data_IF_282120450398
#
_entry.id   IF_282120450398
#
_cell.length_a   1.000
_cell.length_b   1.000
_cell.length_c   1.000
_cell.angle_alpha   90.00
_cell.angle_beta   90.00
_cell.angle_gamma   90.00
#
_symmetry.space_group_name_H-M   'P 1'
#
loop_
_entity.id
_entity.type
_entity.pdbx_description
1 polymer ?
#
# COMPACT_ATOMS: atom_id res chain seq x y z
N UNK A 1 -13.91 8.44 1.56
CA UNK A 1 -12.81 9.20 0.40
C UNK A 1 -13.64 10.68 -0.20
N UNK A 2 -13.24 12.06 -0.14
CA UNK A 2 -13.70 12.84 -0.45
C UNK A 2 -13.67 13.20 -1.90
N UNK A 3 -14.57 14.71 -1.98
CA UNK A 3 -13.94 14.32 -3.65
C UNK A 3 -12.86 15.73 -4.23
N UNK A 4 -12.14 16.07 -2.59
CA UNK A 4 -10.98 17.05 -2.81
C UNK A 4 -9.83 15.94 -2.55
N UNK A 5 -9.79 15.09 -2.29
CA UNK A 5 -8.83 13.86 -1.83
C UNK A 5 -8.68 13.40 -3.38
N UNK A 6 -9.54 13.24 -3.61
CA UNK A 6 -9.69 12.33 -5.10
C UNK A 6 -9.49 13.86 -6.51
N UNK A 7 -9.58 14.79 -6.31
CA UNK A 7 -8.76 15.62 -7.03
C UNK A 7 -7.33 16.22 -7.06
N UNK A 8 -6.99 16.09 -5.61
CA UNK A 8 -5.88 16.17 -5.32
C UNK A 8 -4.59 14.98 -6.07
N UNK A 9 -5.57 13.93 -5.72
CA UNK A 9 -4.86 12.66 -6.74
C UNK A 9 -4.33 12.59 -8.05
N UNK A 10 -5.48 13.11 -8.43
CA UNK A 10 -5.80 12.81 -10.04
C UNK A 10 -4.66 14.03 -10.59
N UNK A 11 -4.48 15.15 -10.44
CA UNK A 11 -3.76 16.69 -10.35
C UNK A 11 -2.60 16.35 -9.78
N UNK A 12 -2.16 15.56 -9.31
CA UNK A 12 -0.91 16.03 -8.36
C UNK A 12 0.58 15.69 -9.63
N UNK A 13 1.24 16.81 -9.78
CA UNK A 13 2.28 16.55 -10.80
C UNK A 13 2.79 15.34 -11.51
N UNK A 14 3.18 14.80 -10.05
CA UNK A 14 3.83 13.76 -9.77
C UNK A 14 2.90 12.56 -10.29
N UNK A 15 1.52 12.12 -10.36
CA UNK A 15 0.71 11.62 -10.85
C UNK A 15 0.19 11.70 -12.18
N UNK A 16 0.37 13.10 -12.45
CA UNK A 16 -0.03 13.59 -13.96
C UNK A 16 1.35 12.52 -15.04
N UNK A 17 2.21 13.47 -14.14
CA UNK A 17 3.06 12.86 -15.10
C UNK A 17 3.51 11.01 -15.49
N UNK A 18 3.10 10.01 -14.37
CA UNK A 18 2.67 9.19 -14.54
C UNK A 18 1.63 8.41 -15.06
N UNK A 19 0.60 9.25 -15.26
CA UNK A 19 -0.81 8.61 -15.74
C UNK A 19 -0.15 8.71 -17.62
N UNK A 20 0.68 9.85 -17.97
CA UNK A 20 1.15 9.87 -19.06
C UNK A 20 2.55 9.01 -19.44
N UNK A 21 3.13 8.57 -19.02
CA UNK A 21 4.29 7.73 -18.90
C UNK A 21 4.30 5.86 -18.39
N UNK A 22 3.54 6.06 -17.50
CA UNK A 22 3.36 4.82 -16.51
C UNK A 22 2.26 3.98 -15.82
N UNK A 23 1.05 3.85 -16.41
CA UNK A 23 -0.32 3.61 -16.46
C UNK A 23 -0.73 2.90 -15.62
N UNK A 24 0.25 1.83 -15.29
CA UNK A 24 0.29 0.76 -13.96
C UNK A 24 0.17 0.74 -12.83
N UNK A 25 1.47 1.48 -12.38
CA UNK A 25 1.94 2.19 -10.82
C UNK A 25 0.24 2.85 -10.24
N UNK A 26 0.12 3.97 -10.93
CA UNK A 26 -1.25 4.55 -10.71
C UNK A 26 -2.53 3.83 -10.60
N UNK A 27 -3.07 2.88 -11.37
CA UNK A 27 -3.96 2.12 -11.23
C UNK A 27 -3.76 1.14 -10.26
N UNK A 28 -2.48 0.76 -10.08
CA UNK A 28 -2.09 -0.23 -9.15
C UNK A 28 -2.47 0.19 -7.74
N UNK A 29 -1.64 1.64 -7.22
CA UNK A 29 -1.83 2.57 -5.65
C UNK A 29 -3.55 2.46 -5.91
N UNK A 30 -4.66 3.04 -6.81
CA UNK A 30 -5.62 3.29 -6.44
C UNK A 30 -6.66 1.80 -6.11
N UNK A 31 -6.01 0.68 -6.61
CA UNK A 31 -6.68 -0.65 -6.41
C UNK A 31 -6.19 -0.87 -5.20
N UNK A 32 -4.89 -0.69 -4.41
CA UNK A 32 -4.64 -0.78 -3.03
C UNK A 32 -5.35 -0.38 -2.31
N UNK A 33 -5.72 1.20 -2.61
CA UNK A 33 -6.10 2.40 -1.65
C UNK A 33 -7.54 1.44 -1.58
N UNK A 34 -8.61 1.30 -2.73
CA UNK A 34 -9.88 0.67 -2.86
C UNK A 34 -9.65 -0.51 -2.07
N UNK A 35 -8.57 -1.62 -1.88
CA UNK A 35 -8.88 -2.73 -1.46
C UNK A 35 -9.17 -2.44 0.29
N UNK A 36 -8.45 -1.75 0.47
CA UNK A 36 -7.88 -1.27 1.88
C UNK A 36 -9.44 -0.73 2.38
N UNK A 37 -9.87 0.44 1.69
CA UNK A 37 -11.44 1.12 1.85
C UNK A 37 -12.36 -0.21 2.20
N UNK A 38 -12.57 -1.08 0.24
CA UNK A 38 -13.31 -2.03 1.02
C UNK A 38 -13.37 -3.27 2.42
N UNK A 39 -12.24 -3.24 2.43
CA UNK A 39 -11.50 -4.11 3.58
C UNK A 39 -12.49 -3.71 5.07
N UNK A 40 -12.02 -2.29 5.29
CA UNK A 40 -12.56 -1.63 6.58
C UNK A 40 -14.16 -1.22 6.84
N UNK A 41 -14.87 -1.39 5.38
CA UNK A 41 -16.03 -1.44 5.43
C UNK A 41 -16.92 -2.99 6.26
N UNK A 42 -16.13 -4.16 5.29
CA UNK A 42 -16.45 -5.56 5.29
C UNK A 42 -16.04 -6.26 6.12
N UNK A 43 -14.94 -5.81 7.41
CA UNK A 43 -14.41 -6.47 8.07
C UNK A 43 -14.49 -6.43 9.36
N UNK A 44 -15.48 -5.33 9.71
CA UNK A 44 -16.21 -4.86 10.76
C UNK A 44 -17.29 -5.95 11.53
N UNK A 45 -17.65 -6.57 10.64
CA UNK A 45 -18.44 -8.05 11.24
C UNK A 45 -17.70 -9.26 12.12
N UNK A 46 -18.00 -9.52 13.13
CA UNK A 46 -17.35 -10.69 14.25
C UNK A 46 -17.60 -11.93 13.08
N UNK A 47 -18.47 -12.01 12.56
CA UNK A 47 -18.24 -13.41 11.71
C UNK A 47 -17.66 -13.66 10.36
N UNK A 48 -17.20 -15.36 10.44
CA UNK A 48 -17.09 -15.65 8.84
C UNK A 48 -17.59 -15.16 7.97
N UNK A 49 -18.09 -14.52 7.10
CA UNK A 49 -19.45 -14.54 6.16
C UNK A 49 -18.07 -14.29 4.55
N UNK A 50 -18.57 -14.67 3.54
CA UNK A 50 -18.26 -14.75 2.60
C UNK A 50 -17.65 -13.54 2.09
N UNK A 51 -17.96 -12.35 2.81
CA UNK A 51 -16.97 -11.27 2.23
C UNK A 51 -15.82 -11.22 2.72
N UNK A 52 -15.61 -11.92 4.01
CA UNK A 52 -14.32 -11.88 4.26
C UNK A 52 -12.92 -12.53 3.45
N UNK A 53 -13.75 -13.60 3.05
CA UNK A 53 -12.76 -14.20 1.69
C UNK A 53 -12.80 -13.37 0.80
N UNK A 54 -13.73 -12.90 0.39
CA UNK A 54 -13.55 -12.17 -1.17
C UNK A 54 -12.50 -11.11 -0.68
N UNK A 55 -12.60 -10.03 0.75
CA UNK A 55 -11.89 -8.98 0.46
C UNK A 55 -10.15 -9.74 0.49
N UNK A 56 -9.88 -11.07 0.82
CA UNK A 56 -8.79 -11.72 1.32
C UNK A 56 -8.73 -12.02 -0.34
N UNK A 57 -9.55 -12.49 -1.15
CA UNK A 57 -9.11 -12.80 -2.81
C UNK A 57 -8.97 -11.17 -3.24
N UNK A 58 -9.21 -10.38 -3.06
CA UNK A 58 -8.74 -8.90 -3.51
C UNK A 58 -7.02 -8.59 -3.24
N UNK A 59 -6.55 -8.75 -2.24
CA UNK A 59 -5.77 -8.50 -1.16
C UNK A 59 -4.50 -9.39 -2.14
N UNK A 60 -4.91 -10.79 -2.26
CA UNK A 60 -4.19 -11.63 -3.04
C UNK A 60 -4.02 -11.32 -4.18
N UNK A 61 -4.85 -11.23 -5.61
CA UNK A 61 -4.62 -10.82 -6.64
C UNK A 61 -4.41 -9.39 -6.56
N UNK A 62 -4.00 -8.78 -5.82
CA UNK A 62 -3.29 -7.18 -5.65
C UNK A 62 -1.82 -7.29 -5.47
N UNK A 63 -1.53 -8.12 -4.62
CA UNK A 63 -0.10 -8.07 -4.34
C UNK A 63 0.37 -9.30 -5.13
N UNK A 64 -0.42 -10.09 -6.26
CA UNK A 64 0.02 -10.84 -7.15
C UNK A 64 0.62 -10.09 -8.39
N UNK A 65 -0.06 -9.02 -8.27
CA UNK A 65 0.82 -7.58 -9.21
C UNK A 65 1.95 -7.14 -9.08
N UNK A 66 2.45 -6.38 -7.61
CA UNK A 66 3.27 -6.02 -7.49
C UNK A 66 3.56 -6.29 -5.59
N UNK A 67 4.66 -6.58 -5.29
CA UNK A 67 4.97 -7.36 -4.17
C UNK A 67 5.47 -5.63 -3.08
N UNK A 68 5.47 -4.89 -4.05
CA UNK A 68 5.56 -2.86 -3.28
C UNK A 68 4.29 -3.11 -2.00
N UNK A 69 2.95 -3.48 -2.44
CA UNK A 69 1.80 -2.85 -1.93
C UNK A 69 1.56 -4.43 -0.54
N UNK A 70 2.60 -5.34 -0.45
CA UNK A 70 2.88 -6.29 0.98
C UNK A 70 3.06 -5.23 2.16
N UNK A 71 3.93 -3.58 1.81
CA UNK A 71 4.52 -3.25 3.07
C UNK A 71 2.80 -2.60 3.13
N UNK A 72 2.05 -1.97 2.36
CA UNK A 72 0.69 -1.49 2.83
C UNK A 72 0.09 -2.17 3.73
N UNK A 73 -0.15 -3.60 3.05
CA UNK A 73 -1.14 -4.58 3.74
C UNK A 73 -0.28 -5.14 4.80
N UNK A 74 0.48 -4.84 5.20
CA UNK A 74 1.26 -5.37 6.03
C UNK A 74 1.05 -4.72 7.49
N UNK A 75 0.54 -3.39 7.40
CA UNK A 75 0.54 -1.84 7.72
C UNK A 75 -0.99 -1.95 8.12
N UNK A 76 -1.64 -2.34 7.40
CA UNK A 76 -3.26 -2.35 7.34
C UNK A 76 -3.80 -3.53 8.12
N UNK A 77 -3.51 -5.06 7.65
CA UNK A 77 -3.69 -5.85 8.89
C UNK A 77 -3.26 -6.34 10.10
N UNK A 78 -1.85 -5.83 10.36
CA UNK A 78 -2.07 -5.58 11.85
C UNK A 78 -2.59 -5.02 12.59
N UNK A 79 -2.92 -3.48 12.17
CA UNK A 79 -4.24 -2.46 12.52
C UNK A 79 -4.89 -3.21 12.38
N UNK A 80 -6.02 -3.99 11.30
CA UNK A 80 -7.05 -4.31 11.23
C UNK A 80 -7.19 -5.60 12.47
N UNK A 81 -6.44 -6.62 12.44
CA UNK A 81 -6.37 -7.62 13.39
C UNK A 81 -5.48 -7.71 14.54
N UNK A 82 -5.36 -6.54 15.17
CA UNK A 82 -4.40 -6.43 16.19
C UNK A 82 -5.28 -7.38 17.65
N UNK A 83 -6.87 -7.34 17.08
CA UNK A 83 -7.84 -7.52 18.49
C UNK A 83 -8.24 -9.16 18.27
N UNK A 84 -7.82 -9.53 17.03
CA UNK A 84 -8.15 -11.07 16.92
C UNK A 84 -6.88 -11.84 15.72
N UNK A 85 -6.13 -12.04 16.76
CA UNK A 85 -5.08 -12.55 15.52
C UNK A 85 -5.00 -14.13 15.04
N UNK A 86 -6.11 -14.90 15.46
CA UNK A 86 -6.73 -16.18 15.08
C UNK A 86 -7.19 -15.85 12.88
N UNK A 87 -8.03 -14.50 13.04
CA UNK A 87 -8.57 -14.13 12.38
C UNK A 87 -7.41 -13.45 10.80
N UNK A 88 -6.71 -12.53 11.76
CA UNK A 88 -5.65 -12.21 11.22
C UNK A 88 -4.87 -13.34 9.63
N UNK A 89 -4.23 -14.51 10.81
CA UNK A 89 -3.88 -15.72 10.41
C UNK A 89 -4.72 -16.69 9.44
N UNK A 90 -5.69 -16.48 9.58
CA UNK A 90 -6.93 -17.45 8.36
C UNK A 90 -6.42 -16.33 7.29
N UNK A 91 -6.92 -14.84 7.22
CA UNK A 91 -6.56 -13.54 6.39
C UNK A 91 -5.39 -14.05 5.18
N UNK A 92 -4.56 -13.96 6.16
CA UNK A 92 -3.08 -14.04 5.61
C UNK A 92 -2.60 -15.16 5.07
N UNK A 93 -3.46 -16.57 5.68
CA UNK A 93 -3.21 -17.77 4.94
C UNK A 93 -3.61 -17.77 3.27
N UNK A 94 -5.34 -17.52 3.44
CA UNK A 94 -5.86 -17.32 2.45
C UNK A 94 -5.37 -16.75 1.26
N UNK A 95 -4.77 -14.86 1.46
CA UNK A 95 -4.43 -14.07 0.96
C UNK A 95 -3.25 -14.96 0.30
N UNK A 96 -2.28 -15.54 0.75
CA UNK A 96 -0.50 -16.08 0.33
C UNK A 96 -1.44 -17.30 -0.64
N UNK A 97 -2.47 -18.01 -0.07
CA UNK A 97 -2.73 -19.45 -1.35
C UNK A 97 -3.53 -18.66 -2.81
N UNK A 98 -4.31 -17.78 -2.31
CA UNK A 98 -4.53 -16.76 -4.02
C UNK A 98 -3.31 -15.70 -4.81
N UNK A 99 -1.93 -15.78 -3.74
CA UNK A 99 -1.43 -14.73 -4.52
C UNK A 99 -0.23 -16.26 -5.15
N UNK A 100 -0.05 -17.23 -4.78
CA UNK A 100 0.01 -18.08 -5.04
C UNK A 100 -0.56 -18.71 -6.10
N UNK A 101 -2.02 -19.07 -6.40
CA UNK A 101 -2.73 -19.41 -7.40
C UNK A 101 -2.36 -18.77 -8.65
N UNK A 102 -2.30 -17.15 -8.03
CA UNK A 102 -1.87 -16.21 -9.44
C UNK A 102 -0.96 -16.41 -10.15
N UNK A 103 0.07 -16.19 -9.58
CA UNK A 103 1.71 -15.69 -9.52
C UNK A 103 1.97 -17.27 -10.49
N UNK A 104 1.54 -18.54 -9.88
CA UNK A 104 1.60 -19.76 -10.50
C UNK A 104 0.95 -19.98 -12.15
N UNK A 105 -0.21 -20.18 -12.09
CA UNK A 105 -1.15 -19.56 -13.29
C UNK A 105 -0.43 -18.57 -14.24
N UNK A 106 0.69 -17.05 -13.70
CA UNK A 106 0.60 -16.15 -14.38
C UNK A 106 1.91 -16.90 -15.20
N UNK A 107 2.82 -17.69 -14.30
CA UNK A 107 3.99 -17.92 -14.59
C UNK A 107 3.89 -19.39 -15.89
N UNK A 108 2.73 -19.71 -15.84
CA UNK A 108 2.63 -20.95 -16.79
C UNK A 108 1.71 -20.57 -17.63
N UNK A 109 1.91 -19.37 -17.90
CA UNK A 109 1.34 -18.43 -19.46
C UNK A 109 -0.47 -18.83 -19.22
N UNK A 110 -1.14 -19.22 -18.88
CA UNK A 110 -2.46 -18.75 -18.55
C UNK A 110 -2.99 -17.64 -18.49
N UNK A 111 -2.60 -16.59 -17.67
CA UNK A 111 -2.87 -15.39 -17.49
C UNK A 111 -1.79 -14.29 -17.78
N UNK A 112 -1.67 -13.15 -17.78
CA UNK A 112 -1.38 -12.44 -18.74
C UNK A 112 -0.88 -11.24 -16.89
N UNK A 113 0.15 -11.75 -16.30
CA UNK A 113 0.01 -10.87 -15.38
C UNK A 113 1.68 -10.15 -15.36
N UNK A 114 1.74 -9.33 -15.37
CA UNK A 114 3.32 -8.29 -15.38
C UNK A 114 3.40 -8.38 -13.87
N UNK A 115 4.47 -9.25 -13.70
CA UNK A 115 4.94 -9.81 -12.15
C UNK A 115 6.78 -8.45 -12.04
N UNK A 116 6.16 -7.20 -11.76
CA UNK A 116 7.00 -6.27 -11.22
C UNK A 116 7.99 -7.04 -9.74
N UNK A 117 9.35 -6.64 -10.58
CA UNK A 117 10.11 -7.51 -9.33
C UNK A 117 10.36 -5.94 -9.10
N UNK A 118 10.84 -5.69 -7.61
CA UNK A 118 10.89 -4.01 -6.91
C UNK A 118 12.89 -4.93 -7.02
N UNK A 119 13.17 -4.27 -7.97
CA UNK A 119 14.56 -4.54 -8.63
C UNK A 119 15.29 -3.25 -7.10
N UNK A 120 15.05 -2.46 -6.87
CA UNK A 120 15.52 -1.11 -5.87
C UNK A 120 15.48 -1.63 -4.62
N UNK A 121 14.30 -3.05 -3.84
CA UNK A 121 14.54 -3.67 -2.88
C UNK A 121 16.21 -4.59 -2.40
N UNK A 122 16.38 -5.11 -4.11
CA UNK A 122 17.52 -6.00 -4.21
C UNK A 122 18.74 -5.16 -4.00
N UNK A 123 18.81 -4.09 -3.69
CA UNK A 123 20.03 -3.28 -3.38
C UNK A 123 20.44 -2.74 -2.18
N UNK A 124 19.28 -2.79 -1.68
CA UNK A 124 19.43 -2.55 -0.01
C UNK A 124 19.86 -3.54 1.27
N UNK A 125 20.84 -3.65 1.96
CA UNK A 125 21.72 -4.63 2.60
C UNK A 125 20.22 -4.84 3.33
N UNK A 126 20.46 -6.43 3.73
CA UNK A 126 19.84 -7.43 4.22
C UNK A 126 19.48 -7.12 5.81
N UNK A 127 20.14 -6.16 6.79
CA UNK A 127 20.07 -5.67 8.22
C UNK A 127 19.11 -4.47 8.20
N UNK A 128 19.39 -3.68 6.75
CA UNK A 128 18.30 -2.52 6.77
C UNK A 128 16.91 -3.13 6.33
N UNK A 129 16.84 -3.81 5.79
CA UNK A 129 15.33 -4.58 5.21
C UNK A 129 15.15 -5.12 6.77
N UNK A 130 15.43 -5.70 6.90
CA UNK A 130 15.40 -6.62 8.32
C UNK A 130 14.46 -5.16 9.62
N UNK A 131 15.00 -3.63 9.91
CA UNK A 131 14.82 -2.77 10.07
C UNK A 131 13.68 -2.28 10.04
N UNK A 132 13.77 -1.91 8.14
CA UNK A 132 12.49 -1.77 7.66
C UNK A 132 10.94 -2.47 8.19
N UNK A 133 11.53 -3.65 8.28
CA UNK A 133 10.27 -4.77 8.36
C UNK A 133 10.41 -4.05 9.84
N UNK A 134 10.87 -4.52 10.90
CA UNK A 134 10.48 -4.01 12.36
C UNK A 134 9.54 -2.63 12.30
N UNK A 135 10.21 -1.87 11.97
CA UNK A 135 9.32 -0.65 12.09
C UNK A 135 8.16 -0.74 11.10
N UNK A 136 7.66 -1.58 10.11
CA UNK A 136 6.45 -1.50 9.64
C UNK A 136 6.05 -2.65 10.53
N UNK A 137 5.87 -3.47 10.89
CA UNK A 137 4.85 -4.11 11.97
C UNK A 137 5.16 -3.58 13.32
N UNK A 138 6.62 -2.48 13.53
CA UNK A 138 6.13 -1.70 15.23
C UNK A 138 4.91 -0.35 14.79
N UNK A 139 4.95 -0.17 14.04
CA UNK A 139 3.85 1.09 13.51
C UNK A 139 2.51 0.70 13.01
N UNK A 140 2.34 -0.57 12.46
CA UNK A 140 1.12 -1.07 11.96
C UNK A 140 0.00 -1.60 13.45
N UNK A 141 0.83 -1.97 14.27
CA UNK A 141 0.62 -2.14 15.37
C UNK A 141 -0.01 -1.38 16.70
N UNK A 142 0.41 -0.29 16.87
CA UNK A 142 0.48 1.24 17.31
C UNK A 142 -0.31 2.35 16.75
N UNK A 143 -0.51 2.06 15.47
CA UNK A 143 -2.13 3.23 14.84
C UNK A 143 -3.32 3.28 15.39
N UNK A 144 -3.51 4.12 15.92
CA UNK A 144 -5.13 4.21 16.53
C UNK A 144 -6.23 3.99 15.76
N UNK A 145 -5.68 4.64 14.61
CA UNK A 145 -6.92 5.16 13.79
C UNK A 145 -6.57 4.95 12.47
N UNK A 146 -7.85 4.48 11.61
CA UNK A 146 -7.76 4.05 9.92
C UNK A 146 -6.61 5.57 9.34
N UNK A 147 -7.23 6.89 9.40
CA UNK A 147 -5.74 7.03 8.79
C UNK A 147 -4.74 7.22 9.19
N UNK A 148 -4.40 7.11 10.65
CA UNK A 148 -3.44 6.90 10.90
C UNK A 148 -2.20 5.78 10.08
N UNK A 149 -3.54 4.60 10.43
CA UNK A 149 -2.33 3.44 9.12
C UNK A 149 -2.21 3.84 7.99
N UNK A 150 -3.30 4.53 7.24
CA UNK A 150 -3.06 4.96 6.08
C UNK A 150 -1.70 6.02 6.06
N UNK A 151 -1.71 7.37 6.87
CA UNK A 151 -0.78 7.77 6.48
C UNK A 151 0.44 6.92 7.13
N UNK A 152 0.74 6.15 8.15
CA UNK A 152 2.10 5.36 8.02
C UNK A 152 2.69 4.40 7.20
N UNK A 153 1.44 3.92 6.01
CA UNK A 153 1.88 3.11 5.03
C UNK A 153 2.13 3.92 4.28
N UNK A 154 1.83 5.54 3.65
CA UNK A 154 2.62 6.34 2.95
C UNK A 154 3.99 6.76 3.66
N UNK A 155 4.20 7.09 4.92
CA UNK A 155 5.40 7.49 5.42
C UNK A 155 6.66 6.33 4.90
N UNK A 156 5.95 4.83 5.48
CA UNK A 156 7.47 3.65 5.22
C UNK A 156 7.57 3.85 3.60
N UNK A 157 6.50 3.94 2.82
CA UNK A 157 7.00 3.56 1.60
C UNK A 157 7.51 4.54 0.65
N UNK A 158 7.70 5.64 1.16
CA UNK A 158 8.92 6.98 1.15
C UNK A 158 9.81 6.97 1.79
N UNK A 159 9.61 6.77 2.95
CA UNK A 159 10.74 6.17 3.83
C UNK A 159 11.84 4.92 3.03
N UNK A 160 11.24 3.71 2.59
CA UNK A 160 11.85 2.61 1.47
C UNK A 160 12.39 3.38 0.61
N UNK A 161 12.13 4.50 -0.12
CA UNK A 161 12.34 4.94 -1.34
C UNK A 161 13.60 5.39 -0.89
N UNK A 162 13.53 6.73 -0.16
CA UNK A 162 14.80 7.45 0.29
C UNK A 162 15.94 6.45 0.62
N UNK A 163 15.76 5.65 1.75
CA UNK A 163 16.74 4.65 1.51
C UNK A 163 17.06 3.76 0.83
N UNK A 164 16.03 3.62 -0.38
CA UNK A 164 16.74 2.43 -1.35
C UNK A 164 17.85 3.66 -2.46
N UNK A 165 17.23 4.71 -2.47
CA UNK A 165 17.48 6.03 -3.23
C UNK A 165 19.09 6.13 -2.98
N UNK A 166 19.35 6.33 -1.57
CA UNK A 166 21.12 6.90 -0.70
C UNK A 166 21.76 5.62 -1.30
N UNK A 167 21.19 4.19 -1.00
CA UNK A 167 22.28 3.60 -1.44
C UNK A 167 22.39 2.74 -2.39
N UNK A 168 21.57 2.94 -3.12
CA UNK A 168 21.71 3.21 -5.23
C UNK A 168 22.86 4.41 -5.46
N UNK A 169 22.86 5.49 -5.28
CA UNK A 169 23.73 6.75 -5.09
C UNK A 169 24.85 6.15 -4.61
N UNK A 170 25.04 5.31 -3.51
CA UNK A 170 26.60 5.00 -2.94
C UNK A 170 26.92 4.09 -3.59
N UNK A 171 26.32 3.10 -4.47
CA UNK A 171 26.77 2.16 -4.88
C UNK A 171 27.13 2.36 -6.75
N UNK A 172 26.24 3.07 -7.78
CA UNK A 172 26.40 3.13 -8.77
C UNK A 172 26.30 4.74 -9.37
N UNK A 173 26.75 5.45 -8.31
CA UNK A 173 26.18 7.06 -8.55
C UNK A 173 25.13 7.74 -9.08
N UNK A 174 25.36 8.79 -9.85
CA UNK A 174 23.93 9.59 -9.99
C UNK A 174 23.55 9.13 -11.41
N UNK A 175 22.79 8.33 -11.51
CA UNK A 175 21.97 7.80 -12.76
C UNK A 175 20.68 8.10 -12.79
N UNK A 176 20.02 9.38 -13.95
CA UNK A 176 18.44 9.64 -13.90
C UNK A 176 17.79 8.16 -14.53
N UNK A 177 18.33 7.74 -15.65
CA UNK A 177 17.34 6.18 -15.66
C UNK A 177 17.42 4.69 -15.03
N UNK A 178 18.20 5.22 -14.45
CA UNK A 178 18.41 3.82 -13.24
C UNK A 178 17.43 4.06 -11.71
N UNK A 179 16.81 5.07 -11.69
CA UNK A 179 16.22 5.83 -10.30
C UNK A 179 14.81 5.21 -10.77
N UNK A 180 14.02 4.08 -9.98
CA UNK A 180 12.92 3.80 -9.77
C UNK A 180 12.41 4.20 -9.19
N UNK A 181 11.16 5.29 -9.36
CA UNK A 181 10.63 6.28 -8.73
C UNK A 181 9.05 5.02 -8.12
N UNK A 182 8.77 4.09 -8.27
CA UNK A 182 7.50 3.75 -8.17
C UNK A 182 7.11 3.50 -6.74
N UNK A 183 8.22 3.45 -5.42
CA UNK A 183 7.67 3.75 -4.05
C UNK A 183 7.37 5.04 -4.09
N UNK A 184 7.98 5.87 -4.11
CA UNK A 184 7.55 7.60 -4.18
C UNK A 184 5.99 7.86 -4.71
N UNK A 185 6.13 7.31 -5.76
CA UNK A 185 4.43 7.52 -6.60
C UNK A 185 3.19 6.72 -6.08
N UNK A 186 3.61 5.48 -5.11
CA UNK A 186 2.59 4.54 -4.93
C UNK A 186 2.44 5.82 -3.34
N UNK A 187 2.98 6.01 -2.46
CA UNK A 187 3.10 6.75 -0.95
C UNK A 187 2.13 7.49 -0.98
N UNK A 188 2.32 9.11 -2.33
CA UNK A 188 1.23 9.58 -2.75
C UNK A 188 -0.11 9.27 -2.21
N UNK A 189 -0.80 8.39 -3.22
CA UNK A 189 -2.28 8.66 -2.65
C UNK A 189 -2.40 7.57 -0.92
N UNK A 190 -1.28 7.41 -0.99
CA UNK A 190 -1.71 6.95 0.68
C UNK A 190 -1.36 8.35 1.73
N UNK A 191 -0.94 9.03 1.59
CA UNK A 191 -0.74 10.42 2.38
C UNK A 191 -1.65 11.19 1.94
N UNK A 192 -2.26 11.14 1.04
CA UNK A 192 -3.41 12.14 0.11
C UNK A 192 -4.55 11.88 1.20
N UNK A 193 -4.65 10.59 1.21
CA UNK A 193 -5.77 9.84 1.44
C UNK A 193 -6.16 9.71 3.12
N UNK A 194 -5.00 9.91 3.78
CA UNK A 194 -4.95 10.26 5.16
C UNK A 194 -5.13 11.14 6.14
N UNK A 195 -5.64 12.39 5.38
CA UNK A 195 -5.62 13.93 5.81
C UNK A 195 -7.27 13.78 5.98
N UNK A 196 -7.53 13.65 7.48
CA UNK A 196 -8.64 13.99 8.13
C UNK A 196 -9.49 15.19 7.83
N UNK A 197 -10.48 14.82 6.84
CA UNK A 197 -11.47 15.81 6.59
C UNK A 197 -12.19 16.70 7.74
N UNK A 198 -12.15 17.33 8.47
CA UNK A 198 -12.45 18.13 9.46
C UNK A 198 -13.79 19.17 8.61
N UNK A 199 -15.38 18.84 9.34
CA UNK A 199 -16.31 20.23 8.60
C UNK A 199 -15.82 21.40 9.45
N UNK A 200 -15.13 22.41 8.77
CA UNK A 200 -15.43 23.60 9.52
C UNK A 200 -16.46 24.49 9.06
N UNK A 201 -16.70 24.85 10.00
CA UNK A 201 -17.50 26.10 9.51
C UNK A 201 -17.12 27.44 9.17
N UNK A 202 -17.09 27.31 7.58
CA UNK A 202 -16.27 28.98 6.72
C UNK A 202 -16.34 30.23 7.49
N UNK A 203 -17.57 29.91 7.99
CA UNK A 203 -18.07 31.83 8.59
C UNK A 203 -18.10 31.81 9.83
N UNK A 204 -17.57 30.47 10.51
CA UNK A 204 -16.91 30.96 12.26
C UNK A 204 -15.84 30.19 12.57
N UNK A 205 -15.46 29.78 11.42
CA UNK A 205 -13.83 28.99 12.26
C UNK A 205 -13.66 28.20 12.84
N UNK A 206 -15.03 27.66 13.46
CA UNK A 206 -15.43 26.25 14.38
C UNK A 206 -15.33 24.94 13.39
N UNK A 207 -14.22 23.89 14.20
CA UNK A 207 -14.45 22.79 13.52
C UNK A 207 -15.43 22.18 14.30
N UNK A 208 -16.51 21.48 13.10
CA UNK A 208 -17.56 20.77 14.03
C UNK A 208 -17.16 19.47 14.35
N UNK A 209 -17.19 18.81 15.18
CA UNK A 209 -16.59 17.67 15.32
C UNK A 209 -17.82 16.93 14.86
#
# INVERSE_FOLDING_TARGET
MSLIQLTVIIFSPVLYSELISFSGLFALSVLTALSIFISDRFLQSIKFNWKFFLVAFLFGVTLSTHLITGCVYLVYLLYAFRNNFSRGFIFILFMLVIYAAVTFLANEGYIAVQVSHAHLLGLIPVWVKILLLILTFYIGWIAADFQEGLFSSGVILFLTFIVSLVFKISQIGWSRNEIDFSLAIIAIPFLVLSIKEYKVDRFLGKVLN
#
